data_IF_412166188079
#
_entry.id   IF_412166188079
#
_cell.length_a   1.000
_cell.length_b   1.000
_cell.length_c   1.000
_cell.angle_alpha   90.00
_cell.angle_beta   90.00
_cell.angle_gamma   90.00
#
_symmetry.space_group_name_H-M   'P 1'
#
loop_
_entity.id
_entity.type
_entity.pdbx_description
1 polymer ?
#
# COMPACT_ATOMS: atom_id res chain seq x y z
N UNK A 1 12.69 1.19 -27.33
CA UNK A 1 12.72 2.47 -26.31
C UNK A 1 11.46 1.99 -25.36
N UNK A 2 11.63 2.54 -24.21
CA UNK A 2 10.64 1.58 -22.91
C UNK A 2 9.86 3.23 -23.27
N UNK A 3 8.98 2.89 -23.71
CA UNK A 3 7.71 4.01 -23.72
C UNK A 3 7.60 4.41 -21.99
N UNK A 4 7.58 5.92 -21.36
CA UNK A 4 7.21 5.75 -20.38
C UNK A 4 5.89 5.31 -19.73
N UNK A 5 5.41 4.86 -19.01
CA UNK A 5 4.20 4.90 -18.82
C UNK A 5 2.92 6.28 -19.32
N UNK A 6 2.06 5.13 -20.34
CA UNK A 6 1.29 6.07 -21.15
C UNK A 6 0.55 7.05 -20.00
N UNK A 7 0.25 7.99 -20.86
CA UNK A 7 -1.12 8.92 -19.91
C UNK A 7 -1.82 8.64 -19.39
N UNK A 8 -2.17 7.34 -20.34
CA UNK A 8 -3.49 6.84 -19.87
C UNK A 8 -3.62 5.54 -19.24
N UNK A 9 -2.42 5.46 -18.78
CA UNK A 9 -2.40 4.54 -18.09
C UNK A 9 -2.44 5.02 -16.22
N UNK A 10 -3.13 4.13 -15.41
CA UNK A 10 -2.90 4.54 -14.10
C UNK A 10 -2.52 3.59 -13.28
N UNK A 11 -1.69 3.78 -12.45
CA UNK A 11 -1.20 2.91 -11.45
C UNK A 11 -1.68 2.37 -10.76
N UNK A 12 -1.57 1.15 -10.51
CA UNK A 12 -2.57 0.22 -9.65
C UNK A 12 -1.88 0.20 -8.44
N UNK A 13 -2.59 0.76 -7.58
CA UNK A 13 -2.85 0.51 -6.09
C UNK A 13 -3.18 -0.23 -5.43
N UNK A 14 -2.96 -0.88 -4.65
CA UNK A 14 -3.65 -1.65 -3.26
C UNK A 14 -3.67 -1.58 -1.85
N UNK A 15 -4.43 -0.21 -1.33
CA UNK A 15 -4.01 0.08 -0.27
C UNK A 15 -5.07 -0.94 0.54
N UNK A 16 -3.87 -1.17 1.55
CA UNK A 16 -4.85 -1.67 3.00
C UNK A 16 -4.66 -1.23 4.30
N UNK A 17 -6.13 -1.01 4.67
CA UNK A 17 -5.87 -0.16 5.33
C UNK A 17 -7.83 -0.12 6.20
N UNK A 18 -7.77 -0.74 7.17
CA UNK A 18 -8.78 -0.62 8.51
C UNK A 18 -9.51 0.69 8.60
N UNK A 19 -8.85 1.42 8.89
CA UNK A 19 -9.32 2.89 9.70
C UNK A 19 -9.48 3.58 8.45
N UNK A 20 -11.39 3.59 8.95
CA UNK A 20 -11.51 4.99 7.63
C UNK A 20 -11.49 5.99 7.40
N UNK A 21 -10.89 6.65 8.75
CA UNK A 21 -10.08 8.08 8.62
C UNK A 21 -9.43 8.59 7.77
N UNK A 22 -7.95 7.23 8.16
CA UNK A 22 -7.34 7.22 7.55
C UNK A 22 -7.03 6.69 5.57
N UNK A 23 -8.07 6.08 5.25
CA UNK A 23 -8.92 5.12 4.01
C UNK A 23 -9.02 6.56 3.28
N UNK A 24 -10.03 7.00 3.97
CA UNK A 24 -10.60 8.18 3.16
C UNK A 24 -9.54 9.38 2.87
N UNK A 25 -8.87 9.62 3.64
CA UNK A 25 -7.87 11.30 3.19
C UNK A 25 -6.27 10.11 2.62
N UNK A 26 -6.15 9.08 2.68
CA UNK A 26 -5.14 8.59 1.78
C UNK A 26 -5.97 8.81 0.56
N UNK A 27 -6.83 8.11 0.24
CA UNK A 27 -7.75 7.94 -1.09
C UNK A 27 -7.85 9.57 -1.96
N UNK A 28 -7.94 10.95 -1.12
CA UNK A 28 -8.36 11.84 -1.39
C UNK A 28 -7.24 12.64 -2.05
N UNK A 29 -5.88 12.08 -1.26
CA UNK A 29 -4.46 12.62 -1.74
C UNK A 29 -3.99 12.23 -2.86
N UNK A 30 -4.22 10.62 -3.26
CA UNK A 30 -3.75 9.87 -4.12
C UNK A 30 -4.81 10.36 -5.65
N UNK A 31 -6.29 10.43 -5.00
CA UNK A 31 -7.21 11.02 -6.50
C UNK A 31 -6.63 12.53 -6.66
N UNK A 32 -6.07 13.53 -6.14
CA UNK A 32 -5.38 14.85 -5.82
C UNK A 32 -4.13 14.81 -6.57
N UNK A 33 -3.31 13.51 -6.60
CA UNK A 33 -1.96 13.72 -7.28
C UNK A 33 -2.22 13.45 -8.56
N UNK A 34 -0.65 14.41 -8.94
CA UNK A 34 -0.01 14.50 -10.52
C UNK A 34 -0.50 13.28 -11.19
N UNK A 35 0.27 11.93 -10.10
CA UNK A 35 0.23 10.81 -11.58
C UNK A 35 -1.40 10.08 -10.98
N UNK A 36 -1.94 9.41 -12.49
CA UNK A 36 -3.25 9.61 -12.10
C UNK A 36 -3.16 7.44 -11.17
N UNK A 37 -3.66 7.43 -10.52
CA UNK A 37 -3.99 6.00 -9.86
C UNK A 37 -5.37 5.34 -9.77
N UNK A 38 -5.16 4.31 -9.91
CA UNK A 38 -6.69 3.69 -9.08
C UNK A 38 -6.03 2.61 -8.05
N UNK A 39 -6.93 3.17 -7.41
CA UNK A 39 -6.91 2.42 -5.97
C UNK A 39 -8.10 1.35 -5.95
N UNK A 40 -7.50 0.13 -5.36
CA UNK A 40 -8.24 -0.71 -4.90
C UNK A 40 -8.22 -0.91 -3.66
N UNK A 41 -9.22 -1.27 -2.70
CA UNK A 41 -9.20 -1.05 -0.73
C UNK A 41 -9.24 -2.52 -0.87
N UNK A 42 -8.59 -3.30 0.86
CA UNK A 42 -8.54 -4.16 1.18
C UNK A 42 -8.70 -3.64 2.90
N UNK A 43 -10.05 -4.09 3.23
CA UNK A 43 -10.06 -3.71 4.78
C UNK A 43 -9.62 -4.53 5.94
N UNK A 44 -8.30 -5.58 5.68
CA UNK A 44 -8.36 -6.38 6.75
C UNK A 44 -7.05 -7.73 5.65
N UNK A 45 -6.19 -7.68 6.54
CA UNK A 45 -5.08 -9.02 5.66
C UNK A 45 -5.27 -10.07 4.86
N UNK A 46 -6.27 -10.70 5.27
CA UNK A 46 -6.88 -12.00 4.51
C UNK A 46 -7.58 -11.25 3.12
N UNK A 47 -8.20 -10.00 3.17
CA UNK A 47 -8.62 -9.39 1.96
C UNK A 47 -7.65 -8.96 0.95
N UNK A 48 -6.56 -8.68 1.45
CA UNK A 48 -5.49 -8.37 0.90
C UNK A 48 -4.99 -9.23 0.05
N UNK A 49 -4.37 -10.61 0.83
CA UNK A 49 -3.78 -11.79 0.29
C UNK A 49 -5.12 -12.22 -0.73
N UNK A 50 -6.63 -12.32 -0.84
CA UNK A 50 -7.79 -12.86 -1.02
C UNK A 50 -7.47 -12.22 -2.95
N UNK A 51 -7.20 -10.90 -2.48
CA UNK A 51 -7.02 -9.59 -3.70
C UNK A 51 -6.04 -10.35 -4.52
N UNK A 52 -4.70 -10.25 -4.20
CA UNK A 52 -3.70 -10.39 -4.62
C UNK A 52 -3.28 -11.90 -5.32
N UNK A 53 -4.00 -13.00 -4.82
CA UNK A 53 -3.93 -14.01 -5.26
C UNK A 53 -5.06 -14.51 -6.17
N UNK A 54 -5.95 -13.33 -6.29
CA UNK A 54 -7.11 -13.21 -7.75
C UNK A 54 -8.32 -14.48 -7.29
N UNK A 55 -8.86 -14.73 -5.77
CA UNK A 55 -9.61 -16.05 -5.35
C UNK A 55 -10.74 -15.27 -4.48
N UNK A 56 -11.21 -16.28 -4.01
CA UNK A 56 -12.53 -15.70 -3.05
C UNK A 56 -13.41 -14.71 -3.14
N UNK A 57 -13.49 -14.02 -4.84
CA UNK A 57 -14.41 -12.54 -5.21
C UNK A 57 -13.66 -11.97 -6.19
N UNK A 58 -12.09 -12.20 -5.78
CA UNK A 58 -11.46 -11.12 -6.55
C UNK A 58 -10.91 -11.88 -8.05
N UNK A 59 -11.17 -12.47 -8.49
CA UNK A 59 -10.68 -13.43 -9.54
C UNK A 59 -10.48 -12.38 -10.82
N UNK A 60 -10.96 -10.92 -11.03
CA UNK A 60 -11.05 -10.68 -11.79
C UNK A 60 -9.95 -9.38 -11.51
N UNK A 61 -9.40 -9.32 -10.17
CA UNK A 61 -8.60 -8.27 -9.59
C UNK A 61 -7.09 -7.95 -10.74
N UNK A 62 -6.99 -6.76 -10.95
CA UNK A 62 -6.14 -6.10 -11.57
C UNK A 62 -4.54 -6.45 -10.86
N UNK A 63 -3.18 -6.92 -10.86
CA UNK A 63 -1.91 -7.21 -10.22
C UNK A 63 -1.52 -5.45 -9.85
N UNK A 64 -1.26 -5.43 -8.42
CA UNK A 64 -1.05 -3.95 -8.31
C UNK A 64 0.42 -3.92 -8.65
N UNK A 65 0.60 -2.26 -8.75
CA UNK A 65 2.20 -1.32 -9.24
C UNK A 65 2.88 -1.59 -7.74
N UNK A 66 1.80 -1.49 -6.76
CA UNK A 66 2.45 -0.76 -5.59
C UNK A 66 1.29 -0.86 -4.71
N UNK A 67 1.81 -1.82 -3.24
CA UNK A 67 1.12 -1.97 -2.11
C UNK A 67 1.21 -1.00 -1.31
N UNK A 68 0.03 -0.16 -0.33
CA UNK A 68 0.36 0.71 0.62
C UNK A 68 -0.29 -0.67 1.37
N UNK A 69 0.80 -0.71 2.65
CA UNK A 69 0.05 -1.74 3.68
C UNK A 69 0.17 -0.83 5.16
N UNK A 70 -1.09 -1.24 6.04
CA UNK A 70 -1.22 -0.32 7.22
C UNK A 70 -0.51 -1.83 8.20
N UNK A 71 0.39 -1.57 9.42
CA UNK A 71 0.74 -2.72 10.35
C UNK A 71 -0.46 -2.68 11.10
N UNK A 72 -1.18 -1.90 11.28
CA UNK A 72 -2.30 -2.45 12.67
C UNK A 72 -3.65 -2.61 11.94
N UNK A 73 -3.24 -4.07 11.04
CA UNK A 73 -4.76 -5.01 10.55
C UNK A 73 -5.26 -5.93 11.33
N UNK A 74 -6.74 -5.33 11.55
CA UNK A 74 -7.70 -6.55 11.88
C UNK A 74 -7.26 -7.73 11.49
N UNK A 75 -8.06 -9.60 11.77
CA UNK A 75 -7.48 -10.75 11.45
C UNK A 75 -6.13 -11.08 11.56
N UNK A 76 -5.97 -10.72 9.86
CA UNK A 76 -4.66 -11.50 9.45
C UNK A 76 -3.68 -9.54 9.61
N UNK A 77 -2.55 -9.75 10.78
CA UNK A 77 -1.92 -8.81 10.86
C UNK A 77 -0.99 -8.09 9.61
N UNK A 78 -0.49 -7.42 9.95
CA UNK A 78 0.54 -7.05 8.29
C UNK A 78 1.33 -7.62 7.82
N UNK A 79 2.07 -7.80 9.08
CA UNK A 79 3.52 -8.85 9.59
C UNK A 79 3.26 -10.06 8.44
N UNK A 80 2.15 -10.48 9.01
CA UNK A 80 1.63 -11.86 8.15
C UNK A 80 1.66 -11.67 6.90
N UNK A 81 0.68 -10.55 6.29
CA UNK A 81 0.58 -10.31 5.16
C UNK A 81 1.96 -10.04 4.27
N UNK A 82 2.50 -9.21 4.93
CA UNK A 82 4.01 -8.72 4.35
C UNK A 82 5.25 -10.27 4.43
N UNK A 83 4.65 -11.02 5.25
CA UNK A 83 5.90 -12.16 5.21
C UNK A 83 5.14 -13.08 3.57
N UNK A 84 3.96 -13.33 3.82
CA UNK A 84 3.06 -14.05 2.68
C UNK A 84 3.34 -13.47 1.66
N UNK A 85 3.56 -12.12 0.96
CA UNK A 85 4.01 -11.49 -0.04
C UNK A 85 5.34 -12.19 -0.51
N UNK A 86 6.58 -11.78 0.50
CA UNK A 86 7.47 -11.85 -0.05
C UNK A 86 7.90 -13.57 0.18
N UNK A 87 7.71 -14.23 0.43
CA UNK A 87 7.48 -15.42 0.23
C UNK A 87 6.90 -16.35 -0.95
N UNK A 88 6.31 -15.85 -1.34
CA UNK A 88 5.37 -15.77 -2.96
C UNK A 88 6.14 -15.69 -3.97
N UNK A 89 6.26 -16.33 -4.54
CA UNK A 89 7.22 -16.08 -5.69
C UNK A 89 6.25 -15.22 -7.05
N UNK A 90 5.50 -15.32 -7.11
CA UNK A 90 4.39 -14.40 -7.93
C UNK A 90 4.13 -12.90 -7.51
N UNK A 91 4.57 -13.18 -6.01
CA UNK A 91 4.16 -11.60 -5.91
C UNK A 91 5.31 -10.65 -5.04
N UNK A 92 5.93 -11.56 -4.77
CA UNK A 92 7.33 -11.19 -4.30
C UNK A 92 8.17 -9.92 -4.76
N UNK A 93 7.70 -9.43 -6.06
CA UNK A 93 8.19 -8.17 -6.67
C UNK A 93 7.52 -6.96 -7.07
N UNK A 94 6.08 -7.11 -6.75
CA UNK A 94 5.46 -6.16 -5.96
C UNK A 94 6.26 -5.10 -5.06
N UNK A 95 6.42 -4.07 -5.29
CA UNK A 95 6.92 -2.72 -4.21
C UNK A 95 5.97 -2.54 -2.99
N UNK A 96 6.37 -2.89 -2.12
CA UNK A 96 5.10 -2.79 -0.48
C UNK A 96 5.56 -1.45 0.49
N UNK A 97 4.83 -0.72 0.39
CA UNK A 97 5.30 0.68 1.50
C UNK A 97 4.91 0.31 2.62
N UNK A 98 4.92 0.34 3.89
CA UNK A 98 4.64 0.12 5.04
C UNK A 98 4.41 1.13 5.78
N UNK A 99 2.68 1.30 6.58
CA UNK A 99 2.28 2.29 6.73
C UNK A 99 2.42 2.15 8.27
N UNK A 100 2.88 2.99 9.05
CA UNK A 100 2.75 2.84 10.49
C UNK A 100 2.24 4.11 10.99
N UNK A 101 2.12 4.20 12.18
CA UNK A 101 1.57 4.90 13.41
C UNK A 101 2.53 5.86 13.91
N UNK A 102 3.31 7.03 14.46
CA UNK A 102 3.76 7.48 15.00
C UNK A 102 4.24 7.28 16.14
N UNK A 103 3.04 6.10 16.63
CA UNK A 103 3.49 5.76 18.30
C UNK A 103 4.01 4.33 18.15
N UNK A 104 4.10 3.86 16.59
CA UNK A 104 4.46 2.50 16.76
C UNK A 104 5.85 2.23 17.57
N UNK A 105 5.73 0.95 17.86
CA UNK A 105 7.59 0.80 19.08
C UNK A 105 8.13 0.33 18.02
N UNK A 106 9.81 0.79 17.84
CA UNK A 106 10.59 0.71 17.41
C UNK A 106 10.86 -0.39 17.13
N UNK A 107 10.71 -1.58 17.84
CA UNK A 107 10.98 -2.94 17.46
C UNK A 107 9.90 -3.72 16.46
N UNK A 108 8.57 -3.09 16.18
CA UNK A 108 7.90 -3.43 15.43
C UNK A 108 7.99 -3.02 14.44
N UNK A 109 8.82 -1.39 14.39
CA UNK A 109 8.83 -0.79 12.83
C UNK A 109 10.10 -1.79 12.24
N UNK A 110 10.96 -2.08 13.20
CA UNK A 110 12.43 -2.67 12.21
C UNK A 110 12.14 -3.88 11.92
N UNK A 111 10.83 -4.95 12.43
CA UNK A 111 10.96 -5.91 12.74
C UNK A 111 10.17 -5.85 10.77
N UNK A 112 9.09 -4.86 10.40
CA UNK A 112 8.76 -4.75 9.20
C UNK A 112 9.64 -3.89 7.97
N UNK A 113 10.28 -3.32 8.57
CA UNK A 113 11.51 -2.60 7.83
C UNK A 113 12.10 -4.00 6.99
N UNK A 114 12.62 -4.72 7.85
CA UNK A 114 13.86 -5.39 7.02
C UNK A 114 12.74 -6.40 5.50
N UNK A 115 11.93 -6.39 5.51
CA UNK A 115 10.96 -6.87 4.59
C UNK A 115 10.03 -6.02 3.48
N UNK A 116 9.96 -4.90 3.98
CA UNK A 116 9.58 -3.83 3.35
C UNK A 116 10.60 -3.12 2.33
N UNK A 117 10.45 -2.77 1.09
CA UNK A 117 10.31 -2.03 0.06
C UNK A 117 10.90 -0.30 0.75
N UNK A 118 9.69 0.09 1.79
CA UNK A 118 9.74 1.74 1.65
C UNK A 118 8.86 1.28 3.10
N UNK A 119 8.94 2.17 4.42
CA UNK A 119 8.32 2.10 5.24
C UNK A 119 7.77 3.91 5.07
N UNK A 120 6.74 4.16 5.56
CA UNK A 120 6.44 5.55 6.07
C UNK A 120 5.33 6.04 6.96
N UNK A 121 5.99 7.26 8.17
CA UNK A 121 4.87 7.04 9.10
C UNK A 121 3.16 8.05 8.78
N UNK A 122 1.96 7.39 9.13
CA UNK A 122 1.06 8.15 8.73
C UNK A 122 1.15 9.73 9.45
N UNK A 123 1.35 10.57 8.23
CA UNK A 123 0.86 11.50 9.00
C UNK A 123 -0.37 11.89 10.32
N UNK A 124 0.00 13.01 10.83
CA UNK A 124 -0.84 13.79 11.74
C UNK A 124 -2.31 14.84 11.15
N UNK A 125 -1.65 15.80 10.20
CA UNK A 125 -2.30 16.14 9.85
C UNK A 125 -2.38 16.38 8.46
N UNK A 126 -2.86 17.14 7.56
CA UNK A 126 -2.99 17.47 5.88
C UNK A 126 -1.96 17.80 5.45
N UNK A 127 -0.90 18.95 6.19
CA UNK A 127 0.02 19.23 5.93
C UNK A 127 1.50 17.71 5.86
N UNK A 128 1.42 17.38 6.56
CA UNK A 128 2.30 15.80 6.50
C UNK A 128 2.02 14.99 5.78
N UNK A 129 0.62 14.90 5.40
CA UNK A 129 0.02 14.25 4.03
C UNK A 129 0.54 14.17 3.22
N UNK A 130 0.35 15.74 2.76
CA UNK A 130 0.63 16.20 1.44
C UNK A 130 2.25 16.35 1.20
N UNK A 131 3.45 16.57 2.22
CA UNK A 131 4.52 15.81 1.96
C UNK A 131 4.76 14.69 1.85
N UNK A 132 4.16 13.55 2.41
CA UNK A 132 4.21 12.18 2.27
C UNK A 132 3.77 11.58 0.57
N UNK A 133 2.44 12.48 0.63
CA UNK A 133 1.92 11.93 -1.20
C UNK A 133 3.09 12.58 -2.56
N UNK A 134 3.37 13.85 -1.65
CA UNK A 134 4.76 14.11 -2.46
C UNK A 134 5.60 13.04 -2.70
N UNK A 135 6.39 12.59 -1.80
CA UNK A 135 7.45 11.71 -1.79
C UNK A 135 7.15 9.99 -2.47
N UNK A 136 5.77 9.91 -2.11
CA UNK A 136 5.39 8.65 -3.12
C UNK A 136 5.24 9.55 -4.83
N UNK A 137 4.36 10.42 -4.93
CA UNK A 137 4.57 10.48 -6.56
C UNK A 137 6.36 10.66 -7.04
N UNK A 138 7.14 11.11 -6.66
CA UNK A 138 8.56 11.28 -6.98
C UNK A 138 9.13 10.01 -6.92
N UNK A 139 9.21 8.83 -5.98
CA UNK A 139 9.78 8.03 -5.73
C UNK A 139 8.80 6.42 -6.53
N UNK A 140 8.05 6.45 -6.09
CA UNK A 140 7.41 5.09 -6.33
C UNK A 140 5.92 5.45 -7.00
N UNK A 141 5.77 6.54 -7.48
CA UNK A 141 4.50 6.90 -8.65
C UNK A 141 5.11 7.20 -9.87
#
# INVERSE_FOLDING_TARGET
MSTPRSKSRQVEILLVEDNVADLLLMMKFLKESAVQSNVSVARDGQMAMDYLKRVNGFENAVRPDLVLLDLGLPYKDGHEVLSEIKQETSLNSIPIIVLTSSNAPKDAIDAYIEKADYYMVKPHDLKQYAASMKYLEEFWL
#
